data_IF_529345312939
#
_entry.id   IF_529345312939
#
_cell.length_a   1.000
_cell.length_b   1.000
_cell.length_c   1.000
_cell.angle_alpha   90.00
_cell.angle_beta   90.00
_cell.angle_gamma   90.00
#
_symmetry.space_group_name_H-M   'P 1'
#
loop_
_entity.id
_entity.type
_entity.pdbx_description
1 polymer ?
#
# COMPACT_ATOMS: atom_id res chain seq x y z
N UNK A 1 -20.53 6.48 10.26
CA UNK A 1 -20.40 5.18 9.78
C UNK A 1 -19.52 4.85 8.45
N UNK A 2 -18.63 3.96 8.78
CA UNK A 2 -17.36 3.26 8.46
C UNK A 2 -17.37 4.18 7.00
N UNK A 3 -16.21 5.17 6.87
CA UNK A 3 -16.07 5.67 5.59
C UNK A 3 -15.11 4.16 4.70
N UNK A 4 -16.20 3.50 3.68
CA UNK A 4 -15.86 2.18 2.94
C UNK A 4 -14.69 3.05 2.05
N UNK A 5 -13.80 3.15 2.55
CA UNK A 5 -12.11 3.33 1.55
C UNK A 5 -12.09 2.51 1.06
N UNK A 6 -12.61 2.37 -0.50
CA UNK A 6 -12.87 1.86 -1.70
C UNK A 6 -11.73 1.18 -2.17
N UNK A 7 -10.61 0.95 -1.30
CA UNK A 7 -9.27 0.76 -1.61
C UNK A 7 -8.48 -0.33 -0.39
N UNK A 8 -8.40 -1.20 -1.22
CA UNK A 8 -7.72 -2.20 -0.27
C UNK A 8 -6.04 -2.19 -0.62
N UNK A 9 -5.29 -2.51 0.54
CA UNK A 9 -3.80 -2.75 1.01
C UNK A 9 -3.06 -3.72 1.08
N UNK A 10 -2.57 -4.27 -0.24
CA UNK A 10 -1.80 -5.61 -0.09
C UNK A 10 -0.40 -5.26 -0.01
N UNK A 11 0.21 -5.98 0.98
CA UNK A 11 1.86 -5.91 1.63
C UNK A 11 2.41 -7.32 1.29
N UNK A 12 3.56 -7.73 0.64
CA UNK A 12 3.85 -8.76 -0.05
C UNK A 12 5.38 -8.51 0.17
N UNK A 13 6.09 -9.51 1.03
CA UNK A 13 8.08 -9.23 1.30
C UNK A 13 8.07 -10.05 -0.11
N UNK A 14 8.85 -9.03 -0.98
CA UNK A 14 9.81 -9.67 -1.92
C UNK A 14 10.84 -9.93 -1.94
N UNK A 15 11.89 -9.81 -0.77
CA UNK A 15 12.97 -10.32 -0.67
C UNK A 15 13.87 -9.60 0.22
N UNK A 16 14.81 -10.18 0.76
CA UNK A 16 15.56 -9.62 1.72
C UNK A 16 15.44 -10.03 3.52
N UNK A 17 15.92 -9.69 3.94
CA UNK A 17 16.35 -9.76 5.99
C UNK A 17 16.52 -8.69 6.77
N UNK A 18 15.64 -8.77 7.07
CA UNK A 18 16.18 -7.66 8.24
C UNK A 18 15.92 -6.43 8.04
N UNK A 19 17.28 -5.56 8.06
CA UNK A 19 17.10 -3.97 7.40
C UNK A 19 16.83 -3.80 6.31
N UNK A 20 17.25 -4.66 5.29
CA UNK A 20 17.29 -4.97 3.72
C UNK A 20 15.66 -5.62 3.48
N UNK A 21 14.56 -5.79 4.19
CA UNK A 21 13.60 -6.49 4.07
C UNK A 21 12.98 -5.62 2.79
N UNK A 22 12.74 -6.08 1.64
CA UNK A 22 11.90 -5.05 0.43
C UNK A 22 10.29 -5.76 0.42
N UNK A 23 9.79 -4.64 0.66
CA UNK A 23 8.26 -5.15 0.54
C UNK A 23 7.63 -4.48 -0.71
N UNK A 24 6.84 -4.87 -1.81
CA UNK A 24 5.69 -4.64 -2.52
C UNK A 24 4.62 -4.20 -1.76
N UNK A 25 3.89 -3.30 -1.99
CA UNK A 25 2.67 -3.10 -1.67
C UNK A 25 1.99 -2.35 -2.90
N UNK A 26 0.99 -2.82 -3.11
CA UNK A 26 -0.54 -2.78 -4.06
C UNK A 26 -1.45 -2.48 -2.84
N UNK A 27 -2.00 -1.32 -3.95
CA UNK A 27 -3.49 -0.65 -3.55
C UNK A 27 -4.44 -0.91 -4.60
N UNK A 28 -5.37 -2.01 -4.03
CA UNK A 28 -6.19 -2.22 -4.83
C UNK A 28 -7.94 -1.11 -4.86
N UNK A 29 -8.17 -1.38 -5.77
CA UNK A 29 -9.55 -0.46 -5.93
C UNK A 29 -10.71 -1.21 -5.52
N UNK A 30 -11.62 -1.33 -5.27
CA UNK A 30 -13.46 -1.96 -5.04
C UNK A 30 -13.42 -3.02 -6.01
N UNK A 31 -13.21 -3.00 -7.46
CA UNK A 31 -12.77 -3.74 -8.37
C UNK A 31 -11.61 -4.66 -8.73
N UNK A 32 -11.00 -4.73 -7.32
CA UNK A 32 -9.76 -5.97 -7.26
C UNK A 32 -8.78 -5.16 -7.84
N UNK A 33 -9.16 -4.32 -8.94
CA UNK A 33 -7.64 -4.02 -10.15
C UNK A 33 -6.92 -3.20 -9.17
N UNK A 34 -5.30 -3.24 -9.26
CA UNK A 34 -4.36 -2.62 -8.86
C UNK A 34 -4.66 -1.19 -9.08
N UNK A 35 -4.91 -0.34 -8.77
CA UNK A 35 -5.08 1.53 -9.19
C UNK A 35 -3.29 2.09 -8.80
N UNK A 36 -2.45 1.49 -7.99
CA UNK A 36 -1.21 1.78 -7.35
C UNK A 36 -0.51 0.85 -6.86
N UNK A 37 1.13 1.11 -7.12
CA UNK A 37 1.97 -0.05 -6.61
C UNK A 37 2.98 0.67 -6.19
N UNK A 38 4.07 0.28 -5.39
CA UNK A 38 5.59 0.26 -5.14
C UNK A 38 6.09 -0.47 -4.20
N UNK A 39 7.37 -0.32 -4.06
CA UNK A 39 8.18 -1.09 -3.38
C UNK A 39 8.82 -0.13 -1.95
N UNK A 40 8.91 -0.55 -0.98
CA UNK A 40 9.68 -0.29 0.39
C UNK A 40 10.48 -1.39 1.08
N UNK A 41 11.88 -0.22 0.77
CA UNK A 41 13.05 -1.11 1.82
C UNK A 41 12.91 -0.69 3.14
N UNK A 42 12.90 -1.82 4.12
CA UNK A 42 12.87 -1.52 5.63
C UNK A 42 11.64 -2.29 6.35
N UNK A 43 11.33 -2.23 7.47
CA UNK A 43 10.25 -2.72 8.04
C UNK A 43 8.87 -2.74 7.96
N UNK A 44 8.20 -3.82 8.05
CA UNK A 44 6.68 -3.92 7.65
C UNK A 44 6.02 -2.69 7.68
N UNK A 45 6.22 -2.17 8.65
CA UNK A 45 5.47 -1.00 9.43
C UNK A 45 5.83 0.27 8.55
N UNK A 46 6.98 0.40 7.95
CA UNK A 46 7.20 1.92 6.76
C UNK A 46 6.65 1.61 5.48
N UNK A 47 6.65 0.28 5.02
CA UNK A 47 6.53 -0.06 3.61
C UNK A 47 4.21 -0.23 4.02
N UNK A 48 3.87 -0.33 5.05
CA UNK A 48 2.35 -0.41 5.58
C UNK A 48 1.97 1.28 5.07
N UNK A 49 3.10 2.24 5.69
CA UNK A 49 2.82 3.84 6.13
C UNK A 49 3.13 4.45 4.61
N UNK A 50 4.18 4.15 3.59
CA UNK A 50 4.20 4.20 2.49
C UNK A 50 2.70 4.48 1.38
N UNK A 51 2.65 2.51 1.84
CA UNK A 51 1.60 2.45 0.82
C UNK A 51 -0.45 3.03 1.37
N UNK A 52 -0.15 3.25 3.03
CA UNK A 52 -1.29 4.26 2.93
C UNK A 52 -1.45 5.55 2.73
N UNK A 53 -0.41 6.58 2.89
CA UNK A 53 -0.52 7.44 2.31
C UNK A 53 -0.24 7.70 1.03
N UNK A 54 0.14 6.48 0.15
CA UNK A 54 -0.40 6.76 -1.15
C UNK A 54 -1.55 6.36 -1.68
N UNK A 55 -2.78 5.64 -0.79
CA UNK A 55 -4.10 5.27 -0.53
C UNK A 55 -4.50 6.71 -0.46
N UNK A 56 -4.33 7.55 0.79
CA UNK A 56 -4.90 8.43 1.00
C UNK A 56 -4.99 9.61 0.35
N UNK A 57 -3.69 9.65 -0.48
CA UNK A 57 -3.36 10.39 -2.12
C UNK A 57 -4.32 10.35 -2.77
N UNK A 58 -4.39 8.90 -3.27
CA UNK A 58 -5.73 8.40 -3.84
C UNK A 58 -6.54 9.15 -3.72
N UNK A 59 -7.52 8.86 -2.62
CA UNK A 59 -8.66 8.87 -2.08
C UNK A 59 -8.89 10.54 -2.14
N UNK A 60 -7.89 11.48 -1.89
CA UNK A 60 -8.24 12.92 -1.97
C UNK A 60 -7.78 13.37 -3.14
N UNK A 61 -7.42 12.96 -4.03
CA UNK A 61 -7.18 12.93 -5.83
C UNK A 61 -8.36 12.72 -6.78
N UNK A 62 -9.49 11.66 -6.32
CA UNK A 62 -10.43 11.48 -6.38
C UNK A 62 -11.53 12.01 -6.19
N UNK A 63 -11.57 12.78 -5.27
CA UNK A 63 -12.55 14.20 -4.97
C UNK A 63 -12.62 15.12 -5.97
#
# INVERSE_FOLDING_TARGET
>A
MTEKSSYDIKLRRTGGVGQNTNWQWEIHDSAGKVVKSGTAVGPEHKAFTTARIAKEKLEASSK
#
